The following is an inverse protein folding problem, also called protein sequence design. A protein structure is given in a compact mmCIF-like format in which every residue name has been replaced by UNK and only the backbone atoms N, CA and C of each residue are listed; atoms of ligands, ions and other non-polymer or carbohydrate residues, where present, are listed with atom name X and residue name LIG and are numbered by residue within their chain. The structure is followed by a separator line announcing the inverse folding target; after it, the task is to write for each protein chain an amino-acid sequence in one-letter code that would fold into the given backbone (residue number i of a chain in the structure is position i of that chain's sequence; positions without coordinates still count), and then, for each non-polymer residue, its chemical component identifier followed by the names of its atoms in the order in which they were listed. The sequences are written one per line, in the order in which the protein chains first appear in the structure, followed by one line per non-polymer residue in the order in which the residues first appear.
data_IF_332264283966
#
_entry.id   IF_332264283966
#
_cell.length_a   1.000
_cell.length_b   1.000
_cell.length_c   1.000
_cell.angle_alpha   90.00
_cell.angle_beta   90.00
_cell.angle_gamma   90.00
#
_symmetry.space_group_name_H-M   'P 1'
#
loop_
_entity.id
_entity.type
_entity.pdbx_description
1 polymer ?
#
# COMPACT_ATOMS: atom_id res chain seq x y z
N UNK A 1 -19.46 15.94 -3.04
CA UNK A 1 -18.33 15.21 -3.09
C UNK A 1 -17.99 14.98 -1.72
N UNK A 2 -18.36 15.25 -0.15
CA UNK A 2 -18.30 14.70 1.22
C UNK A 2 -19.04 13.27 0.90
N UNK A 3 -19.94 12.42 0.42
CA UNK A 3 -20.31 11.80 0.64
C UNK A 3 -19.58 10.38 0.41
N UNK A 4 -19.04 10.57 -0.80
CA UNK A 4 -18.47 9.45 -1.25
C UNK A 4 -17.07 9.00 -0.99
N UNK A 5 -16.54 10.22 -0.62
CA UNK A 5 -14.93 9.99 0.49
C UNK A 5 -15.84 9.08 1.61
N UNK A 6 -16.37 9.24 1.91
CA UNK A 6 -16.70 8.41 3.48
C UNK A 6 -16.81 6.88 3.19
N UNK A 7 -17.75 6.45 2.13
CA UNK A 7 -17.65 5.08 1.99
C UNK A 7 -16.13 4.48 1.45
N UNK A 8 -15.45 4.93 0.74
CA UNK A 8 -13.98 4.76 0.43
C UNK A 8 -13.68 4.65 1.99
N UNK A 9 -13.39 6.12 2.72
CA UNK A 9 -12.76 5.29 4.42
C UNK A 9 -12.84 4.35 5.25
N UNK A 10 -14.28 4.22 4.59
CA UNK A 10 -14.84 2.96 5.94
C UNK A 10 -13.92 1.68 5.43
N UNK A 11 -14.49 1.55 3.71
CA UNK A 11 -13.54 0.70 2.88
C UNK A 11 -11.83 0.04 3.13
N UNK A 12 -11.32 1.16 3.34
CA UNK A 12 -9.72 1.18 3.31
C UNK A 12 -9.65 1.03 4.88
N UNK A 13 -10.65 1.94 5.45
CA UNK A 13 -10.31 1.71 7.28
C UNK A 13 -10.59 -0.02 7.71
N UNK A 14 -11.59 -0.27 6.98
CA UNK A 14 -12.02 -2.08 7.16
C UNK A 14 -11.02 -2.70 7.03
N UNK A 15 -10.44 -2.77 5.79
CA UNK A 15 -9.66 -3.83 5.04
C UNK A 15 -8.34 -3.14 6.01
N UNK A 16 -7.68 -2.26 5.97
CA UNK A 16 -7.02 -1.99 7.10
C UNK A 16 -7.06 -2.71 8.32
N UNK A 17 -8.00 -2.79 9.16
CA UNK A 17 -8.16 -3.33 10.80
C UNK A 17 -8.59 -4.95 10.11
N UNK A 18 -9.10 -5.36 9.14
CA UNK A 18 -8.91 -6.66 9.05
C UNK A 18 -7.77 -7.19 8.98
N UNK A 19 -7.02 -6.46 7.96
CA UNK A 19 -5.25 -7.03 7.57
C UNK A 19 -4.42 -6.68 9.07
N UNK A 20 -4.78 -6.10 10.01
CA UNK A 20 -4.36 -5.38 11.11
C UNK A 20 -4.32 -7.02 11.93
N UNK A 21 -5.56 -7.37 12.46
CA UNK A 21 -6.17 -8.08 12.69
C UNK A 21 -5.17 -9.47 13.06
N UNK A 22 -5.43 -9.83 11.25
CA UNK A 22 -4.97 -11.34 10.70
C UNK A 22 -3.42 -10.71 10.86
N UNK A 23 -2.39 -9.60 10.56
CA UNK A 23 -1.37 -10.00 11.00
C UNK A 23 -0.74 -10.17 12.81
N UNK A 24 -2.04 -9.43 13.46
CA UNK A 24 -1.36 -9.85 14.87
C UNK A 24 -2.20 -11.33 15.45
N UNK A 25 -3.27 -11.83 15.08
CA UNK A 25 -3.81 -13.17 15.02
C UNK A 25 -2.04 -14.09 14.70
N UNK A 26 -2.01 -13.60 13.25
CA UNK A 26 -0.56 -14.47 13.14
C UNK A 26 0.66 -14.47 14.24
N UNK A 27 1.00 -13.31 14.34
CA UNK A 27 2.29 -12.97 15.78
C UNK A 27 1.59 -14.31 17.02
N UNK A 28 0.39 -13.94 17.69
CA UNK A 28 -0.06 -14.59 18.59
C UNK A 28 -0.44 -16.30 18.15
N UNK A 29 -0.65 -16.64 17.14
CA UNK A 29 -0.87 -18.21 17.23
C UNK A 29 0.39 -18.38 16.33
N UNK A 30 1.27 -18.07 15.35
CA UNK A 30 2.45 -18.77 15.22
C UNK A 30 3.47 -18.53 16.23
N UNK A 31 3.37 -18.79 17.21
CA UNK A 31 4.75 -19.12 18.00
C UNK A 31 5.59 -19.41 18.01
N UNK A 32 5.87 -20.00 16.77
CA UNK A 32 7.17 -21.00 16.27
C UNK A 32 7.68 -20.09 15.30
N UNK A 33 9.02 -19.54 15.41
CA UNK A 33 10.02 -18.98 14.77
C UNK A 33 10.75 -20.05 14.12
N UNK A 34 10.05 -21.10 13.92
CA UNK A 34 10.72 -22.16 12.67
C UNK A 34 9.04 -22.02 11.89
N UNK A 35 9.49 -22.11 10.52
CA UNK A 35 8.58 -21.86 9.56
C UNK A 35 7.29 -23.31 9.53
N UNK A 36 6.60 -23.20 9.81
CA UNK A 36 5.14 -24.16 9.21
C UNK A 36 6.17 -25.07 8.17
N UNK A 37 7.50 -24.52 7.64
CA UNK A 37 7.84 -26.06 6.48
C UNK A 37 9.07 -26.24 7.13
N UNK A 38 9.17 -26.97 8.32
CA UNK A 38 10.35 -27.56 8.44
C UNK A 38 10.70 -29.17 8.55
N UNK A 39 9.43 -30.09 7.72
CA UNK A 39 9.57 -31.15 7.33
C UNK A 39 10.27 -30.57 5.89
N UNK A 40 11.66 -30.88 5.90
CA UNK A 40 12.44 -31.17 4.33
C UNK A 40 11.31 -31.48 3.32
N UNK A 41 10.44 -32.63 3.64
CA UNK A 41 9.93 -32.77 2.27
C UNK A 41 8.61 -31.88 1.73
N UNK A 42 8.20 -31.01 2.81
CA UNK A 42 7.75 -29.70 1.72
C UNK A 42 7.90 -28.51 1.73
N UNK A 43 9.36 -28.37 1.36
CA UNK A 43 10.44 -27.38 1.54
C UNK A 43 10.47 -27.60 0.10
N UNK A 44 10.69 -29.22 -0.46
CA UNK A 44 10.89 -29.56 -2.00
C UNK A 44 9.74 -29.45 -2.33
N UNK A 45 8.54 -30.05 -1.97
CA UNK A 45 7.47 -30.13 -2.90
C UNK A 45 6.83 -28.65 -3.07
N UNK A 46 6.78 -27.56 -1.92
CA UNK A 46 6.86 -26.14 -2.71
C UNK A 46 7.67 -25.42 -3.80
N UNK A 47 9.11 -25.88 -3.27
CA UNK A 47 9.77 -25.30 -4.02
C UNK A 47 9.95 -25.93 -5.65
N UNK A 48 9.43 -27.42 -5.94
CA UNK A 48 9.41 -28.03 -7.10
C UNK A 48 8.02 -28.03 -7.71
N UNK A 49 6.88 -27.56 -7.24
CA UNK A 49 5.72 -26.72 -7.63
C UNK A 49 6.19 -25.20 -8.15
N UNK A 50 6.70 -24.60 -7.25
CA UNK A 50 7.00 -23.38 -7.60
C UNK A 50 7.97 -23.18 -9.16
N UNK A 51 8.81 -23.79 -8.98
CA UNK A 51 9.89 -24.31 -10.37
C UNK A 51 9.23 -24.84 -11.46
N UNK A 52 8.32 -25.07 -11.28
CA UNK A 52 7.48 -26.20 -12.19
C UNK A 52 5.87 -24.95 -12.80
N UNK A 53 5.87 -24.15 -11.79
CA UNK A 53 4.87 -23.27 -11.59
C UNK A 53 5.83 -21.87 -12.63
N UNK A 54 6.67 -21.89 -12.45
CA UNK A 54 8.08 -20.94 -12.96
C UNK A 54 8.37 -21.26 -14.76
N UNK A 55 8.33 -22.48 -14.55
CA UNK A 55 8.22 -22.55 -16.64
C UNK A 55 6.76 -22.17 -17.14
N UNK A 56 7.21 -20.85 -18.10
CA UNK A 56 6.42 -19.90 -18.70
C UNK A 56 5.37 -19.89 -18.24
N UNK A 57 3.88 -20.32 -17.00
CA UNK A 57 2.93 -20.04 -16.49
C UNK A 57 2.57 -18.57 -15.40
N UNK A 58 3.41 -18.61 -14.75
CA UNK A 58 3.36 -17.72 -13.83
C UNK A 58 4.28 -16.36 -13.70
N UNK A 59 5.02 -16.09 -14.83
CA UNK A 59 5.44 -14.98 -15.34
C UNK A 59 4.02 -13.77 -15.58
N UNK A 60 3.47 -14.89 -16.47
CA UNK A 60 1.99 -13.89 -16.79
C UNK A 60 1.16 -13.68 -15.83
N UNK A 61 0.96 -15.35 -14.88
CA UNK A 61 0.23 -14.92 -13.55
C UNK A 61 0.60 -13.59 -12.81
N UNK A 62 2.08 -13.57 -12.60
CA UNK A 62 2.55 -12.53 -11.78
C UNK A 62 2.52 -11.12 -12.25
N UNK A 63 2.72 -10.69 -13.57
CA UNK A 63 2.36 -9.09 -14.13
C UNK A 63 1.23 -9.12 -14.32
N UNK A 64 0.16 -9.99 -14.24
CA UNK A 64 -0.98 -9.67 -14.19
C UNK A 64 -1.64 -9.07 -12.65
N UNK A 65 -0.90 -9.82 -11.85
CA UNK A 65 -1.29 -9.73 -10.32
C UNK A 65 -1.07 -8.23 -9.88
N UNK A 66 0.43 -8.28 -10.54
CA UNK A 66 0.88 -6.58 -10.12
C UNK A 66 0.28 -5.66 -10.69
N UNK A 67 -0.55 -5.56 -12.35
CA UNK A 67 -0.88 -4.84 -12.79
C UNK A 67 -2.39 -4.59 -12.27
N UNK A 68 -2.89 -5.38 -11.70
CA UNK A 68 -4.03 -5.24 -11.04
C UNK A 68 -3.69 -4.46 -9.42
N UNK A 69 -2.93 -4.88 -9.15
CA UNK A 69 -2.39 -4.02 -7.59
C UNK A 69 -1.65 -2.75 -8.18
N UNK A 70 -1.26 -2.42 -8.69
CA UNK A 70 -1.12 -1.29 -9.18
C UNK A 70 -2.12 -0.62 -9.83
N UNK A 71 -3.63 -0.79 -10.71
CA UNK A 71 -4.56 -0.32 -10.90
C UNK A 71 -5.42 -0.11 -9.66
N UNK A 72 -5.53 -0.81 -8.69
CA UNK A 72 -6.43 -0.76 -7.40
C UNK A 72 -5.60 0.49 -6.61
N UNK A 73 -4.33 0.62 -6.33
CA UNK A 73 -3.80 1.61 -5.67
C UNK A 73 -3.70 3.22 -6.50
N UNK A 74 -3.33 3.11 -7.77
CA UNK A 74 -3.70 4.48 -8.16
C UNK A 74 -5.41 4.24 -8.17
N UNK A 75 -6.31 3.95 -8.36
CA UNK A 75 -7.67 3.70 -7.83
C UNK A 75 -7.86 4.51 -6.76
N UNK A 76 -7.45 4.03 -6.11
CA UNK A 76 -7.35 4.75 -4.63
C UNK A 76 -6.64 6.06 -4.20
N UNK A 77 -5.59 5.77 -4.84
CA UNK A 77 -5.06 7.12 -4.44
C UNK A 77 -5.95 8.63 -5.02
N UNK A 78 -5.93 8.22 -6.58
CA UNK A 78 -6.84 8.95 -6.92
C UNK A 78 -8.21 9.57 -6.27
N UNK A 79 -9.09 8.56 -6.03
CA UNK A 79 -10.34 8.66 -4.68
C UNK A 79 -10.03 9.71 -3.68
N UNK A 80 -8.77 9.29 -3.03
CA UNK A 80 -8.37 10.14 -1.60
C UNK A 80 -7.60 11.30 -1.86
N UNK A 81 -7.00 11.59 -3.36
CA UNK A 81 -5.76 12.86 -3.23
C UNK A 81 -6.73 14.00 -3.94
N UNK A 82 -7.58 13.10 -5.07
CA UNK A 82 -8.23 14.17 -6.14
C UNK A 82 -8.90 15.50 -5.70
N UNK A 83 -9.15 15.23 -4.29
CA UNK A 83 -9.61 16.45 -3.81
C UNK A 83 -8.48 17.85 -3.54
N UNK A 84 -7.48 17.70 -3.59
CA UNK A 84 -6.01 18.33 -3.69
C UNK A 84 -5.86 19.10 -5.01
N UNK A 85 -5.98 18.52 -6.31
CA UNK A 85 -5.74 19.38 -7.78
C UNK A 85 -6.96 19.63 -8.19
N UNK A 86 -8.16 19.27 -7.84
CA UNK A 86 -9.48 20.07 -8.18
C UNK A 86 -9.46 21.28 -7.69
N UNK A 87 -9.20 21.68 -6.23
CA UNK A 87 -9.38 23.33 -5.54
C UNK A 87 -8.00 24.06 -6.26
N UNK A 88 -6.90 23.31 -6.40
CA UNK A 88 -5.61 23.50 -6.47
C UNK A 88 -5.93 24.82 -8.05
N UNK A 89 -6.46 23.73 -9.26
CA UNK A 89 -6.71 24.10 -10.55
C UNK A 89 -8.06 25.18 -10.48
N UNK A 90 -9.06 25.19 -9.47
CA UNK A 90 -10.36 26.07 -9.31
C UNK A 90 -9.13 27.84 -8.93
N UNK A 91 -8.50 27.44 -8.15
CA UNK A 91 -7.82 28.77 -7.32
C UNK A 91 -6.45 29.36 -8.70
N UNK A 92 -6.19 28.64 -9.71
CA UNK A 92 -5.23 28.63 -10.65
C UNK A 92 -6.76 29.34 -11.55
N UNK A 93 -7.27 28.99 -12.03
CA UNK A 93 -8.31 29.60 -13.13
C UNK A 93 -8.95 30.56 -12.54
N UNK A 94 -9.07 30.64 -11.13
CA UNK A 94 -9.69 32.63 -10.44
C UNK A 94 -8.31 33.49 -10.77
N UNK A 95 -7.02 32.98 -10.68
CA UNK A 95 -6.21 34.17 -10.54
C UNK A 95 -5.73 34.85 -12.10
N UNK A 96 -6.41 34.30 -13.08
CA UNK A 96 -6.15 35.00 -14.72
C UNK A 96 -4.74 34.76 -15.07
N UNK A 97 -4.29 33.83 -14.82
CA UNK A 97 -2.81 33.68 -15.18
C UNK A 97 -2.29 33.54 -16.76
N UNK A 98 -1.32 34.13 -16.89
CA UNK A 98 -1.00 33.41 -18.32
C UNK A 98 -0.94 32.08 -18.83
N UNK A 99 -1.45 31.30 -20.11
CA UNK A 99 -1.10 30.44 -20.58
C UNK A 99 -0.17 29.90 -19.90
N UNK A 100 0.87 30.25 -20.37
CA UNK A 100 2.50 29.66 -19.97
C UNK A 100 2.59 29.04 -18.09
N UNK A 101 2.03 30.08 -17.70
CA UNK A 101 2.34 30.09 -16.10
C UNK A 101 1.37 28.88 -15.45
N UNK A 102 0.30 29.44 -16.20
CA UNK A 102 -1.15 27.69 -15.68
C UNK A 102 -0.32 26.66 -15.62
N UNK A 103 0.44 26.25 -16.93
CA UNK A 103 0.48 24.90 -17.18
C UNK A 103 2.01 24.06 -16.24
N UNK A 104 3.18 25.49 -15.86
CA UNK A 104 3.76 25.22 -15.47
C UNK A 104 3.84 25.30 -14.11
N UNK A 105 2.74 25.67 -13.21
CA UNK A 105 2.52 25.58 -12.22
C UNK A 105 1.58 23.96 -11.97
N UNK A 106 0.83 23.54 -13.00
CA UNK A 106 -0.04 22.23 -12.82
C UNK A 106 1.39 21.19 -12.51
N UNK A 107 2.53 21.66 -13.96
CA UNK A 107 3.54 20.71 -13.95
C UNK A 107 4.27 20.36 -12.92
N UNK A 108 4.95 21.57 -12.10
CA UNK A 108 5.23 21.66 -10.90
C UNK A 108 4.31 21.12 -10.05
N UNK A 109 2.89 20.90 -9.98
CA UNK A 109 2.64 20.11 -8.93
C UNK A 109 1.92 18.98 -9.03
N UNK A 110 2.35 18.11 -10.47
CA UNK A 110 2.71 16.95 -10.76
C UNK A 110 3.77 16.26 -10.72
N UNK A 111 4.71 17.01 -10.60
CA UNK A 111 6.37 16.57 -10.38
C UNK A 111 6.26 16.69 -9.29
N UNK A 112 5.98 16.91 -7.85
CA UNK A 112 6.16 16.79 -6.49
C UNK A 112 5.17 15.62 -5.89
N UNK A 113 3.71 15.17 -6.34
CA UNK A 113 2.91 14.71 -6.31
C UNK A 113 3.28 13.07 -6.61
N UNK A 114 4.28 12.86 -7.69
CA UNK A 114 4.88 11.62 -8.23
C UNK A 114 6.08 11.37 -7.37
N UNK A 115 6.55 12.44 -6.60
CA UNK A 115 7.92 12.44 -5.97
C UNK A 115 8.00 11.45 -4.65
N UNK A 116 6.91 11.93 -4.09
CA UNK A 116 7.12 10.87 -2.71
C UNK A 116 6.41 9.95 -2.59
N UNK A 117 5.21 9.43 -4.05
CA UNK A 117 5.19 7.77 -4.30
C UNK A 117 6.61 7.21 -4.37
N UNK A 118 7.32 8.07 -5.40
CA UNK A 118 8.50 7.33 -6.13
C UNK A 118 9.65 7.29 -4.80
N UNK A 119 9.64 7.91 -3.80
CA UNK A 119 10.61 8.06 -2.59
C UNK A 119 10.35 6.53 -1.89
N UNK A 120 8.63 6.73 -1.28
CA UNK A 120 8.47 5.46 -0.61
C UNK A 120 8.44 4.23 -1.20
N UNK A 121 8.31 4.23 -2.94
CA UNK A 121 8.71 2.94 -2.92
C UNK A 121 10.00 2.76 -3.73
N UNK A 122 11.06 3.04 -3.55
CA UNK A 122 12.63 3.37 -3.17
C UNK A 122 13.11 2.95 -2.20
N UNK A 123 12.39 3.05 -1.03
CA UNK A 123 12.59 3.36 0.35
C UNK A 123 12.29 1.74 0.74
N UNK A 124 10.72 1.10 0.26
CA UNK A 124 10.09 -0.11 0.44
C UNK A 124 11.13 -1.26 -0.11
N UNK A 125 11.76 -0.84 -1.60
CA UNK A 125 12.39 -1.81 -2.56
C UNK A 125 14.03 -1.81 -1.88
N UNK A 126 14.54 -0.80 -1.10
CA UNK A 126 15.74 -0.68 -0.99
C UNK A 126 15.72 -1.28 0.18
N UNK A 127 14.93 -1.42 1.38
CA UNK A 127 14.18 -2.14 2.40
C UNK A 127 14.84 -3.82 2.46
N UNK A 128 13.90 -4.04 1.50
CA UNK A 128 13.44 -5.54 1.05
C UNK A 128 15.17 -5.92 0.84
N UNK A 129 15.96 -5.54 -0.25
CA UNK A 129 17.65 -5.46 -0.60
C UNK A 129 18.27 -5.68 0.44
N UNK A 130 18.62 -4.76 1.90
CA UNK A 130 19.35 -4.93 2.50
C UNK A 130 19.06 -5.78 3.67
N UNK A 131 17.70 -5.67 3.89
CA UNK A 131 16.83 -6.38 5.17
C UNK A 131 16.53 -8.06 4.45
N UNK A 132 17.61 -8.96 4.37
CA UNK A 132 17.70 -10.23 4.16
C UNK A 132 17.04 -10.92 5.11
N UNK A 133 15.39 -10.87 4.65
CA UNK A 133 14.27 -11.47 5.40
C UNK A 133 14.28 -12.30 6.53
N UNK A 134 14.93 -11.98 7.67
CA UNK A 134 15.20 -13.28 8.90
C UNK A 134 13.99 -13.66 9.29
N UNK A 135 13.67 -14.76 9.67
CA UNK A 135 12.27 -14.93 10.07
C UNK A 135 12.08 -14.66 11.34
N UNK A 136 12.72 -13.88 12.06
CA UNK A 136 12.71 -12.76 13.14
C UNK A 136 12.40 -11.59 13.00
N UNK A 137 12.52 -10.83 12.07
CA UNK A 137 12.47 -9.40 11.20
C UNK A 137 10.92 -9.48 10.84
N UNK A 138 10.42 -10.61 9.71
CA UNK A 138 9.17 -10.99 9.13
C UNK A 138 8.52 -11.05 11.00
N UNK A 139 8.41 -11.93 11.66
CA UNK A 139 7.72 -12.01 12.80
C UNK A 139 7.68 -10.22 13.90
N UNK A 140 8.63 -10.02 13.96
CA UNK A 140 8.81 -8.71 14.49
C UNK A 140 7.71 -7.35 12.98
N UNK A 141 7.97 -7.09 12.37
CA UNK A 141 7.44 -6.61 11.09
C UNK A 141 5.75 -6.63 11.31
N UNK A 142 5.55 -8.14 11.54
CA UNK A 142 4.10 -8.19 11.62
C UNK A 142 3.40 -7.56 13.03
N UNK A 143 4.07 -7.95 13.74
CA UNK A 143 3.55 -7.39 15.12
C UNK A 143 3.51 -5.52 14.73
N UNK A 144 4.89 -5.09 14.74
CA UNK A 144 4.47 -3.50 14.76
C UNK A 144 3.53 -3.11 13.35
N UNK A 145 3.81 -3.78 12.26
CA UNK A 145 2.87 -3.46 11.22
C UNK A 145 1.12 -3.75 11.87
N UNK A 146 1.33 -4.74 12.14
CA UNK A 146 -0.34 -5.37 12.39
C UNK A 146 -1.07 -4.08 13.52
N UNK A 147 0.19 -3.63 14.75
CA UNK A 147 -0.52 -2.98 15.55
C UNK A 147 -0.67 -1.44 14.17
N UNK A 148 0.24 -1.11 13.94
CA UNK A 148 -0.23 0.37 13.20
C UNK A 148 -1.25 0.33 12.47
N UNK A 149 -1.60 -0.47 11.59
CA UNK A 149 -2.98 -0.83 11.02
C UNK A 149 -3.91 -1.17 10.95
N UNK A 150 -3.65 -1.35 12.66
CA UNK A 150 -5.63 -2.04 13.78
C UNK A 150 -5.54 -0.43 14.31
N UNK A 151 -4.47 0.50 14.50
CA UNK A 151 -4.80 1.66 15.79
C UNK A 151 -5.04 2.85 14.13
N UNK A 152 -3.98 3.27 12.90
CA UNK A 152 -4.42 3.94 11.75
C UNK A 152 -6.17 3.18 11.18
N UNK A 153 -6.31 2.12 10.64
CA UNK A 153 -8.21 1.73 10.18
C UNK A 153 -8.78 2.02 11.64
N UNK A 154 -8.52 1.57 13.04
CA UNK A 154 -9.44 2.13 13.63
C UNK A 154 -9.82 3.46 13.86
N UNK A 155 -9.01 4.31 14.01
CA UNK A 155 -9.06 5.83 13.78
C UNK A 155 -9.64 6.48 12.96
N UNK A 156 -9.41 5.97 11.61
CA UNK A 156 -10.01 6.27 10.31
C UNK A 156 -11.60 5.60 10.54
N UNK A 157 -12.22 4.43 11.44
CA UNK A 157 -13.49 4.55 10.98
C UNK A 157 -14.41 4.92 12.16
N UNK A 158 -13.40 4.94 12.75
CA UNK A 158 -14.16 5.76 14.57
C UNK A 158 -14.14 7.16 14.91
N UNK A 159 -13.23 7.94 14.52
CA UNK A 159 -12.71 9.43 14.31
C UNK A 159 -11.64 10.24 13.87
N UNK A 160 -12.04 10.04 12.19
CA UNK A 160 -11.39 10.22 10.69
C UNK A 160 -10.65 12.22 11.12
N UNK A 161 -11.91 12.54 12.21
CA UNK A 161 -11.20 14.01 12.47
C UNK A 161 -9.90 14.32 13.50
N UNK A 162 -8.99 13.44 14.27
CA UNK A 162 -8.31 13.49 14.32
C UNK A 162 -6.84 12.96 13.79
N UNK A 163 -7.53 12.88 12.26
CA UNK A 163 -5.93 12.80 11.02
C UNK A 163 -6.60 14.02 10.26
N UNK A 164 -7.29 14.85 10.24
CA UNK A 164 -7.83 15.51 9.11
C UNK A 164 -7.68 17.39 9.82
N UNK A 165 -7.23 17.15 11.06
CA UNK A 165 -6.34 18.59 11.59
C UNK A 165 -6.03 19.39 10.74
#
# INVERSE_FOLDING_TARGET
FFSYINWVKIAVGSIAVLGGAYYLKEYFFNKDSSCKVTSSKYKKKIATTMSFLTEKKGIFLAILGISVLAFLVNLIELICSFGLPVIYTQILSLSSLSTSSYYLYILLYILVFMLDDLLIFFIAVFSLHLLKLTAKYSRFSHLIGGVVLLVLGSLLIFKPEWLMF
#
